data_IF_087623437707
#
_entry.id   IF_087623437707
#
_cell.length_a   1.000
_cell.length_b   1.000
_cell.length_c   1.000
_cell.angle_alpha   90.00
_cell.angle_beta   90.00
_cell.angle_gamma   90.00
#
_symmetry.space_group_name_H-M   'P 1'
#
loop_
_entity.id
_entity.type
_entity.pdbx_description
1 polymer ?
#
# COMPACT_ATOMS: atom_id res chain seq x y z
N UNK A 1 -17.45 21.56 -1.64
CA UNK A 1 -18.24 20.46 -0.90
C UNK A 1 -18.85 19.28 -1.68
N UNK A 2 -18.52 19.07 -2.36
CA UNK A 2 -18.96 17.89 -3.87
C UNK A 2 -19.27 16.40 -3.33
N UNK A 3 -18.28 16.03 -2.52
CA UNK A 3 -17.63 14.51 -2.36
C UNK A 3 -18.68 14.03 -0.91
N UNK A 4 -19.47 14.69 -0.09
CA UNK A 4 -20.29 14.38 0.54
C UNK A 4 -22.07 13.31 0.10
N UNK A 5 -21.92 13.15 -0.90
CA UNK A 5 -23.49 12.36 -1.85
C UNK A 5 -22.58 11.11 -2.51
N UNK A 6 -21.56 10.26 -2.70
CA UNK A 6 -21.34 9.47 -3.10
C UNK A 6 -21.33 8.31 -1.78
N UNK A 7 -23.05 7.71 -1.55
CA UNK A 7 -22.78 6.20 -0.61
C UNK A 7 -21.64 5.44 -1.18
N UNK A 8 -20.91 5.06 0.14
CA UNK A 8 -19.27 4.72 -0.22
C UNK A 8 -19.64 3.35 -0.58
N UNK A 9 -21.12 2.43 -0.37
CA UNK A 9 -21.08 1.46 -1.56
C UNK A 9 -21.79 1.34 -2.92
N UNK A 10 -22.34 1.82 -3.10
CA UNK A 10 -22.62 2.77 -5.05
C UNK A 10 -21.06 2.92 -5.45
N UNK A 11 -20.00 3.86 -4.91
CA UNK A 11 -19.15 3.75 -5.24
C UNK A 11 -18.41 2.88 -5.42
N UNK A 12 -18.13 1.79 -4.28
CA UNK A 12 -17.37 0.43 -4.77
C UNK A 12 -18.01 -0.17 -6.10
N UNK A 13 -19.01 -0.47 -5.97
CA UNK A 13 -19.29 -1.46 -7.36
C UNK A 13 -18.78 -0.77 -8.82
N UNK A 14 -18.57 0.47 -8.93
CA UNK A 14 -19.01 1.09 -10.08
C UNK A 14 -17.28 1.62 -10.49
N UNK A 15 -16.85 2.07 -9.44
CA UNK A 15 -15.34 3.35 -9.42
C UNK A 15 -14.12 1.98 -9.75
N UNK A 16 -14.45 1.38 -8.47
CA UNK A 16 -13.10 0.35 -8.93
C UNK A 16 -12.44 -0.63 -9.65
N UNK A 17 -13.83 -1.36 -10.77
CA UNK A 17 -13.53 -2.27 -11.74
C UNK A 17 -12.53 -1.22 -12.81
N UNK A 18 -13.44 0.14 -12.74
CA UNK A 18 -12.38 0.93 -13.63
C UNK A 18 -11.04 1.22 -13.00
N UNK A 19 -10.77 1.28 -11.93
CA UNK A 19 -9.67 2.14 -11.32
C UNK A 19 -8.72 0.62 -12.15
N UNK A 20 -9.57 -0.76 -11.59
CA UNK A 20 -8.63 -1.45 -11.84
C UNK A 20 -8.27 -1.94 -13.02
N UNK A 21 -8.97 -1.61 -14.15
CA UNK A 21 -8.95 -1.60 -15.52
C UNK A 21 -7.47 -0.40 -15.84
N UNK A 22 -7.39 0.66 -15.04
CA UNK A 22 -6.75 1.68 -15.59
C UNK A 22 -5.19 1.35 -14.64
N UNK A 23 -5.07 1.13 -13.75
CA UNK A 23 -4.12 0.03 -13.08
C UNK A 23 -3.25 -0.97 -14.07
N UNK A 24 -4.12 -1.77 -14.62
CA UNK A 24 -3.58 -2.52 -15.44
C UNK A 24 -3.40 -1.91 -17.06
N UNK A 25 -3.47 -0.71 -16.92
CA UNK A 25 -2.88 0.04 -18.52
C UNK A 25 -1.54 0.03 -18.91
N UNK A 26 -1.16 -0.19 -19.96
CA UNK A 26 0.38 -0.06 -20.92
C UNK A 26 0.17 1.75 -20.57
N UNK A 27 -0.32 2.64 -20.34
CA UNK A 27 -0.77 3.85 -20.68
C UNK A 27 -0.22 4.26 -18.96
N UNK A 28 0.68 5.06 -18.85
CA UNK A 28 1.33 5.64 -17.81
C UNK A 28 0.45 6.47 -16.85
N UNK A 29 -0.49 7.49 -17.66
CA UNK A 29 -1.08 8.45 -17.77
C UNK A 29 -2.25 7.82 -16.89
N UNK A 30 -2.97 6.75 -17.90
CA UNK A 30 -3.90 6.22 -17.28
C UNK A 30 -3.31 5.21 -15.27
N UNK A 31 -2.54 5.04 -15.47
CA UNK A 31 -2.10 4.25 -13.99
C UNK A 31 -2.02 5.02 -12.94
N UNK A 32 -1.25 6.38 -13.41
CA UNK A 32 -1.34 7.70 -12.65
C UNK A 32 -2.76 8.43 -12.13
N UNK A 33 -3.78 8.32 -13.25
CA UNK A 33 -5.21 8.82 -12.44
C UNK A 33 -5.78 7.55 -12.01
N UNK A 34 -4.96 6.33 -12.20
CA UNK A 34 -5.68 5.28 -11.46
C UNK A 34 -5.56 5.40 -9.73
N UNK A 35 -4.46 5.71 -9.50
CA UNK A 35 -3.96 5.65 -8.30
C UNK A 35 -3.59 7.02 -7.42
N UNK A 36 -4.04 8.17 -8.45
CA UNK A 36 -4.53 9.34 -7.77
C UNK A 36 -5.73 8.82 -7.31
N UNK A 37 -6.64 8.36 -7.55
CA UNK A 37 -8.38 7.98 -7.60
C UNK A 37 -8.13 7.06 -6.23
N UNK A 38 -7.46 5.98 -6.27
CA UNK A 38 -7.26 4.68 -5.28
C UNK A 38 -7.11 5.93 -3.68
N UNK A 39 -5.91 6.56 -4.41
CA UNK A 39 -4.99 7.57 -3.12
C UNK A 39 -6.29 8.35 -1.94
N UNK A 40 -7.21 8.87 -2.77
CA UNK A 40 -8.49 9.78 -2.37
C UNK A 40 -9.34 8.78 -1.62
N UNK A 41 -9.90 7.63 -2.34
CA UNK A 41 -10.66 6.06 -1.71
C UNK A 41 -9.74 6.30 -0.62
N UNK A 42 -8.48 5.49 -0.43
CA UNK A 42 -7.84 5.00 0.53
C UNK A 42 -8.19 6.08 1.81
N UNK A 43 -8.55 6.97 1.60
CA UNK A 43 -8.51 7.76 3.21
C UNK A 43 -10.15 7.60 3.83
N UNK A 44 -10.74 6.87 3.22
CA UNK A 44 -12.41 6.21 3.65
C UNK A 44 -12.07 4.73 4.11
N UNK A 45 -12.10 4.39 5.48
CA UNK A 45 -12.15 3.49 5.96
C UNK A 45 -12.58 1.98 5.23
N UNK A 46 -14.27 2.39 4.77
CA UNK A 46 -15.00 1.19 3.89
C UNK A 46 -14.66 1.54 2.71
N UNK A 47 -13.40 1.63 2.65
CA UNK A 47 -12.89 1.42 0.75
C UNK A 47 -11.54 0.04 1.15
N UNK A 48 -11.37 0.61 2.39
CA UNK A 48 -9.80 -0.45 2.76
C UNK A 48 -9.72 -2.15 1.55
N UNK A 49 -11.27 -3.02 2.61
CA UNK A 49 -11.03 -3.75 1.87
C UNK A 49 -11.32 -4.52 0.20
N UNK A 50 -12.38 -3.21 -0.40
CA UNK A 50 -12.16 -3.42 -1.57
C UNK A 50 -10.74 -2.93 -2.38
N UNK A 51 -9.88 -1.91 -2.05
CA UNK A 51 -8.75 -1.69 -2.42
C UNK A 51 -7.89 -3.31 -2.00
N UNK A 52 -7.99 -3.61 -0.95
CA UNK A 52 -7.27 -4.97 -0.67
C UNK A 52 -7.05 -6.06 -2.21
N UNK A 53 -8.35 -5.78 -2.40
CA UNK A 53 -8.74 -6.62 -3.65
C UNK A 53 -7.79 -6.61 -5.08
N UNK A 54 -7.33 -5.26 -4.65
CA UNK A 54 -5.82 -5.27 -6.23
C UNK A 54 -4.93 -5.05 -5.28
N UNK A 55 -4.62 -5.41 -4.33
CA UNK A 55 -3.09 -5.90 -3.67
C UNK A 55 -1.81 -6.00 -4.79
N UNK A 56 -2.31 -7.63 -5.32
CA UNK A 56 -1.15 -8.16 -6.67
C UNK A 56 -0.91 -6.72 -7.55
N UNK A 57 -1.89 -6.21 -8.05
CA UNK A 57 -1.74 -5.19 -9.26
C UNK A 57 -1.06 -4.16 -8.32
N UNK A 58 -1.06 -3.59 -7.22
CA UNK A 58 -0.57 -2.35 -6.39
C UNK A 58 1.19 -2.91 -5.97
N UNK A 59 0.68 -3.68 -5.61
CA UNK A 59 2.34 -4.78 -5.42
C UNK A 59 3.62 -4.69 -6.88
N UNK A 60 2.61 -5.02 -7.87
CA UNK A 60 3.36 -4.88 -9.25
C UNK A 60 4.34 -3.57 -9.43
N UNK A 61 3.39 -2.41 -9.19
CA UNK A 61 3.56 -1.44 -9.15
C UNK A 61 4.77 -0.38 -8.17
N UNK A 62 5.11 -1.09 -7.23
CA UNK A 62 5.93 -0.84 -6.00
C UNK A 62 7.18 -1.56 -6.72
N UNK A 63 7.55 -2.29 -8.11
CA UNK A 63 8.87 -2.46 -8.46
C UNK A 63 9.16 -1.51 -9.66
N UNK A 64 8.28 -0.46 -9.71
CA UNK A 64 8.34 0.26 -11.00
C UNK A 64 9.39 1.44 -10.98
N UNK A 65 10.23 1.80 -12.11
CA UNK A 65 11.16 2.57 -11.97
C UNK A 65 10.56 4.48 -11.48
N UNK A 66 9.50 4.35 -11.36
CA UNK A 66 8.76 6.00 -11.69
C UNK A 66 8.81 6.21 -9.78
N UNK A 67 9.57 7.01 -9.32
CA UNK A 67 9.46 7.53 -8.04
C UNK A 67 7.84 7.81 -7.20
N UNK A 68 7.35 8.79 -8.79
CA UNK A 68 6.29 9.25 -8.24
C UNK A 68 4.99 8.27 -7.93
N UNK A 69 5.40 7.16 -8.75
CA UNK A 69 4.18 6.33 -8.96
C UNK A 69 4.50 5.03 -7.80
N UNK A 70 5.32 4.45 -6.89
CA UNK A 70 5.64 4.03 -5.99
C UNK A 70 5.62 5.17 -4.92
N UNK A 71 5.70 6.38 -4.75
CA UNK A 71 4.92 6.90 -3.50
C UNK A 71 3.60 7.45 -3.41
N UNK A 72 3.21 6.95 -4.58
CA UNK A 72 1.88 7.00 -4.50
C UNK A 72 1.10 5.93 -4.31
N UNK A 73 1.45 4.69 -4.60
CA UNK A 73 1.56 2.76 -4.12
C UNK A 73 1.35 2.95 -2.97
N UNK A 74 2.75 3.28 -2.20
CA UNK A 74 2.49 3.04 -0.92
C UNK A 74 1.93 3.94 0.14
N UNK A 75 1.57 5.34 -0.55
CA UNK A 75 0.22 5.77 0.39
C UNK A 75 -0.89 5.35 0.39
N UNK A 76 -1.07 4.50 -0.73
CA UNK A 76 -2.33 4.14 -0.47
C UNK A 76 -2.39 2.78 0.32
N UNK A 77 -1.66 2.08 0.50
CA UNK A 77 -0.84 0.83 1.34
C UNK A 77 -1.30 1.53 3.07
N UNK A 78 -0.49 3.10 3.12
CA UNK A 78 -0.59 3.00 4.22
C UNK A 78 -2.18 3.70 4.92
N UNK A 79 -2.43 4.43 3.80
CA UNK A 79 -4.13 4.96 4.60
C UNK A 79 -4.74 3.67 4.29
N UNK A 80 -4.47 2.46 3.92
CA UNK A 80 -5.34 0.75 3.73
C UNK A 80 -5.44 0.85 5.43
N UNK A 81 -4.29 0.78 5.59
CA UNK A 81 -3.39 -0.30 7.00
C UNK A 81 -3.62 0.73 8.44
N UNK A 82 -3.83 1.97 8.28
CA UNK A 82 -4.08 2.65 9.19
C UNK A 82 -5.78 2.42 9.80
N UNK A 83 -6.50 1.72 9.21
CA UNK A 83 -7.65 1.35 9.27
C UNK A 83 -7.66 0.15 10.56
N UNK A 84 -6.62 -0.69 10.64
CA UNK A 84 -6.55 -1.91 11.66
C UNK A 84 -6.88 -3.42 10.90
N UNK A 85 -7.17 -3.34 9.33
CA UNK A 85 -7.47 -4.13 9.39
C UNK A 85 -6.81 -5.16 7.82
N UNK A 86 -5.38 -5.65 8.81
CA UNK A 86 -4.61 -5.94 8.18
C UNK A 86 -5.33 -7.60 8.09
N UNK A 87 -6.50 -8.14 8.73
CA UNK A 87 -7.20 -9.41 7.75
C UNK A 87 -7.06 -9.00 6.76
N UNK A 88 -7.51 -8.17 6.03
CA UNK A 88 -7.62 -7.98 4.21
C UNK A 88 -6.40 -7.94 3.82
N UNK A 89 -5.31 -7.40 4.29
CA UNK A 89 -4.28 -7.38 3.69
C UNK A 89 -3.48 -9.28 4.15
N UNK A 90 -3.75 -9.83 4.97
CA UNK A 90 -3.25 -11.02 5.41
C UNK A 90 -2.03 -11.90 4.49
N UNK A 91 -3.11 -12.30 3.51
CA UNK A 91 -2.42 -13.12 2.30
C UNK A 91 -1.21 -12.70 1.46
N UNK A 92 -1.41 -11.26 1.68
CA UNK A 92 -0.35 -10.52 0.52
C UNK A 92 0.68 -9.90 1.26
N UNK A 93 0.70 -9.90 3.05
CA UNK A 93 1.43 -9.10 4.16
C UNK A 93 3.07 -9.61 3.35
N UNK A 94 3.04 -10.97 3.49
CA UNK A 94 4.78 -11.16 3.51
C UNK A 94 5.24 -11.11 1.76
N UNK A 95 4.29 -10.64 0.68
CA UNK A 95 4.89 -10.33 -0.31
C UNK A 95 4.73 -8.73 -0.51
N UNK A 96 4.43 -8.33 0.50
CA UNK A 96 4.04 -6.87 0.39
C UNK A 96 5.58 -6.05 1.51
N UNK A 97 5.93 -7.46 2.70
CA UNK A 97 6.99 -7.11 3.21
C UNK A 97 8.57 -7.50 2.22
N UNK A 98 8.54 -8.39 1.63
CA UNK A 98 9.55 -8.52 0.37
C UNK A 98 9.58 -7.72 -0.53
N UNK A 99 8.10 -6.68 -0.81
CA UNK A 99 8.59 -5.44 -2.14
C UNK A 99 9.34 -4.44 -1.05
N UNK A 100 9.19 -4.28 0.03
CA UNK A 100 9.25 -2.96 0.39
C UNK A 100 11.36 -3.21 0.55
N UNK A 101 11.80 -3.75 1.02
CA UNK A 101 12.79 -4.49 1.19
C UNK A 101 13.51 -3.52 0.39
N UNK A 102 13.91 -3.53 -0.63
CA UNK A 102 14.71 -3.09 -1.50
C UNK A 102 14.72 -0.81 -1.84
N UNK A 103 13.20 -0.68 -1.23
CA UNK A 103 12.72 0.23 -1.37
C UNK A 103 13.24 1.05 0.01
N UNK A 104 14.21 0.67 0.80
CA UNK A 104 14.91 0.92 2.08
C UNK A 104 15.90 2.03 1.98
N UNK A 105 16.63 1.24 0.98
CA UNK A 105 17.79 1.92 0.22
C UNK A 105 17.43 3.03 -1.18
N UNK A 106 16.46 3.29 -1.24
CA UNK A 106 15.79 4.07 -2.70
C UNK A 106 16.37 5.32 -2.46
N UNK A 107 17.16 5.68 -3.58
CA UNK A 107 17.88 7.04 -4.17
C UNK A 107 16.89 8.09 -3.85
N UNK A 108 15.35 8.16 -3.92
CA UNK A 108 14.35 8.63 -3.95
C UNK A 108 14.31 8.94 -2.05
N UNK A 109 14.51 9.80 -1.45
CA UNK A 109 13.75 9.89 -0.24
C UNK A 109 12.80 10.01 0.33
N UNK A 110 11.77 10.55 -0.24
CA UNK A 110 10.32 10.45 -0.24
C UNK A 110 9.75 8.77 -0.45
N UNK A 111 9.94 8.46 -1.29
CA UNK A 111 9.45 7.04 -1.74
C UNK A 111 10.31 6.09 -0.54
N UNK A 112 11.99 6.43 -0.01
CA UNK A 112 12.37 5.44 0.95
C UNK A 112 11.91 5.89 2.44
N UNK A 113 11.29 7.62 2.62
CA UNK A 113 10.75 7.19 4.32
C UNK A 113 9.18 6.73 3.98
N UNK A 114 8.54 6.62 3.12
CA UNK A 114 7.37 5.70 2.87
C UNK A 114 6.79 4.46 3.21
N UNK A 115 8.32 3.78 2.38
CA UNK A 115 8.64 2.39 2.55
C UNK A 115 8.86 2.20 3.78
N UNK A 116 9.84 2.77 5.02
CA UNK A 116 10.18 2.38 6.24
C UNK A 116 8.88 2.39 6.81
N UNK A 117 8.09 3.78 6.81
CA UNK A 117 7.04 3.88 7.55
C UNK A 117 5.72 3.22 7.48
N UNK A 118 5.39 2.46 6.26
CA UNK A 118 4.84 1.13 5.63
C UNK A 118 5.04 -0.08 6.47
N UNK A 119 6.30 -0.28 6.65
CA UNK A 119 6.76 -1.44 7.06
C UNK A 119 6.88 -1.38 8.20
N UNK A 120 7.04 -0.20 9.03
CA UNK A 120 6.83 0.06 10.63
C UNK A 120 5.54 -0.22 10.90
N UNK A 121 4.11 0.07 10.43
CA UNK A 121 3.02 0.04 10.40
C UNK A 121 2.33 -1.52 10.80
N UNK A 122 2.99 -2.16 9.30
CA UNK A 122 2.99 -3.55 9.55
C UNK A 122 3.06 -4.27 10.48
N UNK A 123 4.49 -3.94 10.95
CA UNK A 123 5.25 -4.82 12.45
C UNK A 123 4.62 -4.30 13.63
N UNK A 124 4.21 -3.21 13.70
CA UNK A 124 3.28 -2.54 14.91
C UNK A 124 1.83 -3.65 15.06
N UNK A 125 1.27 -3.50 13.85
CA UNK A 125 0.34 -4.54 13.91
C UNK A 125 0.45 -6.00 14.53
N UNK A 126 0.69 -6.50 12.86
CA UNK A 126 1.57 -8.10 13.82
C UNK A 126 2.27 -8.57 15.05
N UNK A 127 3.24 -7.67 15.60
CA UNK A 127 3.22 -7.52 17.09
C UNK A 127 2.27 -7.70 18.08
N UNK A 128 0.96 -7.07 17.71
CA UNK A 128 -0.57 -6.88 18.23
C UNK A 128 -0.90 -7.96 18.33
N UNK A 129 -1.23 -8.90 17.10
CA UNK A 129 -1.56 -10.09 16.84
C UNK A 129 -1.04 -11.11 17.35
N UNK A 130 -0.16 -11.00 17.62
CA UNK A 130 0.66 -12.24 18.30
C UNK A 130 2.01 -12.85 17.44
N UNK A 131 1.63 -12.44 16.34
CA UNK A 131 2.25 -13.41 15.48
C UNK A 131 3.85 -13.19 14.81
N UNK A 132 4.37 -13.14 16.24
CA UNK A 132 5.55 -12.49 16.65
C UNK A 132 6.80 -13.73 15.76
N UNK A 133 6.25 -14.64 15.08
CA UNK A 133 7.07 -15.91 14.78
C UNK A 133 7.73 -15.95 13.73
N UNK A 134 7.03 -15.48 12.45
CA UNK A 134 6.99 -15.52 10.99
C UNK A 134 7.96 -14.25 10.49
N UNK A 135 7.56 -13.17 11.26
CA UNK A 135 8.26 -12.27 10.86
C UNK A 135 9.57 -11.31 11.22
N UNK A 136 10.26 -12.35 12.34
CA UNK A 136 11.25 -11.57 12.94
C UNK A 136 12.75 -12.87 12.42
N UNK A 137 12.17 -13.58 11.43
CA UNK A 137 13.57 -14.09 11.20
C UNK A 137 13.70 -13.63 9.80
N UNK A 138 13.32 -12.59 9.00
CA UNK A 138 13.24 -11.81 7.79
C UNK A 138 13.71 -10.44 8.04
N UNK A 139 13.21 -9.94 8.94
CA UNK A 139 13.50 -8.86 9.38
C UNK A 139 14.01 -8.18 10.21
N UNK A 140 14.58 -9.23 11.45
CA UNK A 140 15.59 -8.46 12.51
C UNK A 140 17.06 -7.88 11.84
N UNK A 141 17.70 -8.83 10.38
CA UNK A 141 18.94 -7.70 10.34
C UNK A 141 18.42 -6.24 9.59
N UNK A 142 17.05 -5.72 9.02
CA UNK A 142 16.81 -4.79 8.32
C UNK A 142 16.15 -3.80 9.52
N UNK A 143 15.97 -4.39 10.82
CA UNK A 143 15.57 -3.63 11.61
C UNK A 143 16.96 -2.79 12.29
N UNK A 144 17.94 -3.21 12.12
CA UNK A 144 19.19 -3.27 13.07
C UNK A 144 19.98 -1.80 11.38
N UNK A 145 19.91 -2.48 10.60
CA UNK A 145 20.22 -1.71 9.50
C UNK A 145 19.73 -0.07 9.08
N UNK A 146 18.49 -0.01 9.91
CA UNK A 146 17.41 1.43 9.99
C UNK A 146 18.19 1.80 11.07
N UNK A 147 18.79 1.59 11.48
CA UNK A 147 19.48 2.45 12.90
C UNK A 147 20.88 2.51 13.23
N UNK A 148 21.34 2.40 12.12
CA UNK A 148 23.33 3.05 12.05
C UNK A 148 23.67 4.02 11.14
N UNK A 149 22.51 4.67 10.41
CA UNK A 149 22.55 6.17 10.08
C UNK A 149 22.98 7.10 11.11
#
# INVERSE_FOLDING_TARGET
QLLDYLDGRECHDRVLPILSRNLQSQCPDRRRLALRGLQVLSVDPSMAESICSLAESLLELLHHEDGELVAMTLSVFLNVLRDEDLQAFSSAAPKLAEALCPLFDNDNSHVQLLSIRLFREMMEFLAEEGQKTLVQQSLVPLFFHCRDE
#
